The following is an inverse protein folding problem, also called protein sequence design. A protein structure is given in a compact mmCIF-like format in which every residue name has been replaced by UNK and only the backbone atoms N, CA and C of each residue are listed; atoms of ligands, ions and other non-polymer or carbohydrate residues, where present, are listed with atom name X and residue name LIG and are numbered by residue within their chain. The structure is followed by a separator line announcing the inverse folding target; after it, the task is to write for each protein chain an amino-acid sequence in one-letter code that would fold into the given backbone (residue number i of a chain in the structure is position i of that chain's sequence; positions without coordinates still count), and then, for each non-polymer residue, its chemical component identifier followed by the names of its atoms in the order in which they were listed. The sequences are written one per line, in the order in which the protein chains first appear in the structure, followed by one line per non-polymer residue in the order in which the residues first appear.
data_IF_307046718419
#
_entry.id   IF_307046718419
#
_cell.length_a   1.000
_cell.length_b   1.000
_cell.length_c   1.000
_cell.angle_alpha   90.00
_cell.angle_beta   90.00
_cell.angle_gamma   90.00
#
_symmetry.space_group_name_H-M   'P 1'
#
loop_
_entity.id
_entity.type
_entity.pdbx_description
1 polymer ?
2 non-polymer ?
3 non-polymer ?
4 non-polymer ?
5 non-polymer ?
6 water ?
#
# COMPACT_ATOMS: atom_id res chain seq x y z
N UNK A 16 -2.51 -7.73 28.07
CA UNK A 16 -1.93 -7.21 29.31
C UNK A 16 -1.36 -8.37 30.13
N UNK A 17 -1.14 -9.53 29.49
CA UNK A 17 -0.49 -10.67 30.11
C UNK A 17 0.61 -11.18 29.16
N UNK A 18 1.82 -11.34 29.70
CA UNK A 18 3.03 -11.61 28.93
C UNK A 18 3.49 -13.05 29.14
N UNK A 19 3.85 -13.73 28.05
CA UNK A 19 4.36 -15.10 28.11
C UNK A 19 5.47 -15.24 27.07
N UNK A 20 6.71 -15.23 27.52
CA UNK A 20 7.82 -15.28 26.58
C UNK A 20 7.82 -14.04 25.71
N UNK A 21 8.00 -14.23 24.40
CA UNK A 21 7.97 -13.14 23.43
C UNK A 21 6.56 -12.76 23.01
N UNK A 22 5.56 -13.54 23.38
CA UNK A 22 4.17 -13.31 22.99
C UNK A 22 3.48 -12.49 24.07
N UNK A 23 2.62 -11.57 23.63
CA UNK A 23 1.79 -10.78 24.54
C UNK A 23 0.33 -11.04 24.20
N UNK A 24 -0.46 -11.43 25.19
CA UNK A 24 -1.86 -11.79 24.99
C UNK A 24 -2.77 -10.73 25.60
N UNK A 25 -3.79 -10.32 24.84
CA UNK A 25 -4.83 -9.41 25.34
C UNK A 25 -6.20 -10.03 25.10
N UNK A 26 -7.04 -9.96 26.12
CA UNK A 26 -8.39 -10.51 26.04
C UNK A 26 -9.32 -9.48 25.40
N UNK A 27 -9.85 -9.82 24.22
CA UNK A 27 -10.80 -8.95 23.53
C UNK A 27 -12.23 -9.18 23.98
N UNK A 28 -12.54 -10.42 24.38
CA UNK A 28 -13.83 -10.83 24.92
C UNK A 28 -13.62 -12.16 25.61
N UNK A 29 -14.60 -12.56 26.42
CA UNK A 29 -14.57 -13.90 26.99
C UNK A 29 -14.39 -14.93 25.88
N UNK A 30 -13.35 -15.75 26.02
CA UNK A 30 -13.06 -16.79 25.04
C UNK A 30 -12.28 -16.33 23.82
N UNK A 31 -11.86 -15.07 23.75
CA UNK A 31 -11.12 -14.56 22.60
C UNK A 31 -9.91 -13.81 23.11
N UNK A 32 -8.72 -14.26 22.74
CA UNK A 32 -7.49 -13.54 23.03
C UNK A 32 -6.84 -13.06 21.74
N UNK A 33 -6.29 -11.86 21.77
CA UNK A 33 -5.42 -11.42 20.69
C UNK A 33 -3.99 -11.68 21.13
N UNK A 34 -3.15 -12.15 20.22
CA UNK A 34 -1.74 -12.40 20.50
C UNK A 34 -0.89 -11.46 19.67
N UNK A 35 0.09 -10.82 20.29
CA UNK A 35 0.94 -9.85 19.63
C UNK A 35 2.42 -10.19 19.84
N UNK A 36 3.18 -10.15 18.75
CA UNK A 36 4.61 -10.37 18.77
C UNK A 36 5.30 -9.30 17.93
N UNK A 37 6.57 -9.05 18.25
CA UNK A 37 7.28 -7.91 17.71
C UNK A 37 8.47 -8.34 16.89
N UNK A 38 8.73 -7.55 15.85
CA UNK A 38 9.84 -7.75 14.93
C UNK A 38 10.70 -6.50 14.93
N UNK A 39 11.92 -6.62 15.44
CA UNK A 39 12.85 -5.49 15.49
C UNK A 39 13.36 -5.19 14.08
N UNK A 40 13.13 -3.97 13.61
CA UNK A 40 13.64 -3.51 12.32
C UNK A 40 14.63 -2.38 12.54
N UNK A 41 15.83 -2.54 11.98
CA UNK A 41 16.88 -1.55 12.10
C UNK A 41 16.38 -0.19 11.62
N UNK A 42 16.42 0.80 12.51
CA UNK A 42 15.93 2.14 12.21
C UNK A 42 14.43 2.34 12.37
N UNK A 43 13.64 1.27 12.53
CA UNK A 43 12.20 1.39 12.67
C UNK A 43 11.66 0.91 14.01
N UNK A 44 12.46 0.23 14.81
CA UNK A 44 12.00 -0.25 16.10
C UNK A 44 11.17 -1.51 15.97
N UNK A 45 10.42 -1.83 17.03
CA UNK A 45 9.60 -3.05 17.02
C UNK A 45 8.27 -2.84 16.32
N UNK A 46 7.90 -3.77 15.45
CA UNK A 46 6.68 -3.68 14.65
C UNK A 46 5.74 -4.79 15.12
N UNK A 47 4.54 -4.47 15.58
CA UNK A 47 3.65 -5.51 16.07
C UNK A 47 3.08 -6.34 14.93
N UNK A 48 2.65 -7.55 15.28
CA UNK A 48 1.86 -8.37 14.38
C UNK A 48 0.87 -9.15 15.23
N UNK A 49 -0.39 -9.16 14.81
CA UNK A 49 -1.47 -9.62 15.68
C UNK A 49 -2.15 -10.85 15.11
N UNK A 50 -2.66 -11.69 16.01
CA UNK A 50 -3.51 -12.79 15.68
C UNK A 50 -4.52 -13.04 16.79
N UNK A 51 -5.29 -14.11 16.69
CA UNK A 51 -6.30 -14.44 17.69
C UNK A 51 -6.16 -15.89 18.14
N UNK A 52 -6.53 -16.12 19.39
CA UNK A 52 -6.75 -17.43 19.97
C UNK A 52 -8.21 -17.48 20.38
N UNK A 53 -8.98 -18.38 19.78
CA UNK A 53 -10.43 -18.37 19.90
C UNK A 53 -10.86 -19.66 20.59
N UNK A 54 -11.35 -19.54 21.82
CA UNK A 54 -11.71 -20.73 22.60
C UNK A 54 -13.03 -21.29 22.10
N UNK A 55 -13.04 -22.59 21.82
CA UNK A 55 -14.25 -23.30 21.41
C UNK A 55 -14.31 -24.61 22.21
N UNK A 56 -15.19 -24.66 23.21
CA UNK A 56 -15.28 -25.82 24.07
C UNK A 56 -14.01 -26.02 24.89
N UNK A 57 -13.37 -27.18 24.77
CA UNK A 57 -12.12 -27.44 25.46
C UNK A 57 -10.90 -27.35 24.53
N UNK A 58 -11.05 -26.69 23.38
CA UNK A 58 -9.94 -26.49 22.46
C UNK A 58 -9.90 -25.04 22.03
N UNK A 59 -8.86 -24.67 21.27
CA UNK A 59 -8.77 -23.34 20.70
C UNK A 59 -8.53 -23.43 19.20
N UNK A 60 -8.94 -22.35 18.52
CA UNK A 60 -8.62 -22.09 17.12
C UNK A 60 -7.62 -20.93 17.07
N UNK A 61 -6.53 -21.13 16.35
CA UNK A 61 -5.48 -20.12 16.24
C UNK A 61 -5.66 -19.34 14.95
N UNK A 62 -5.71 -18.02 15.04
CA UNK A 62 -5.84 -17.16 13.85
C UNK A 62 -4.50 -16.47 13.64
N UNK A 63 -3.78 -16.88 12.59
CA UNK A 63 -2.46 -16.37 12.21
C UNK A 63 -1.37 -16.84 13.16
N UNK A 64 -0.19 -17.11 12.61
CA UNK A 64 1.00 -17.39 13.43
C UNK A 64 1.58 -16.07 13.91
N UNK A 65 2.63 -16.14 14.72
CA UNK A 65 3.38 -14.95 15.07
C UNK A 65 4.45 -14.72 14.02
N UNK A 66 5.37 -13.78 14.28
CA UNK A 66 6.45 -13.49 13.34
C UNK A 66 7.33 -14.73 13.12
N UNK A 67 7.69 -15.43 14.20
CA UNK A 67 8.69 -16.47 14.12
C UNK A 67 8.14 -17.81 14.58
N UNK A 68 8.79 -18.87 14.08
CA UNK A 68 8.52 -20.21 14.56
C UNK A 68 8.53 -20.27 16.10
N UNK A 69 9.59 -19.73 16.72
CA UNK A 69 9.74 -19.86 18.16
C UNK A 69 8.68 -19.07 18.92
N UNK A 70 8.26 -17.92 18.38
CA UNK A 70 7.14 -17.19 18.96
C UNK A 70 5.84 -17.98 18.81
N UNK A 71 5.68 -18.69 17.69
CA UNK A 71 4.46 -19.47 17.46
C UNK A 71 4.42 -20.71 18.37
N UNK A 72 5.57 -21.37 18.56
CA UNK A 72 5.61 -22.46 19.52
C UNK A 72 5.20 -21.98 20.91
N UNK A 73 5.60 -20.76 21.29
CA UNK A 73 5.15 -20.22 22.57
C UNK A 73 3.63 -20.10 22.61
N UNK A 74 3.02 -19.70 21.50
CA UNK A 74 1.57 -19.54 21.47
C UNK A 74 0.87 -20.88 21.64
N UNK A 75 1.38 -21.95 20.99
CA UNK A 75 0.73 -23.24 21.16
C UNK A 75 0.92 -23.76 22.58
N UNK A 76 2.10 -23.52 23.17
CA UNK A 76 2.34 -23.92 24.55
C UNK A 76 1.41 -23.21 25.51
N UNK A 77 1.22 -21.90 25.33
CA UNK A 77 0.31 -21.16 26.18
C UNK A 77 -1.10 -21.75 26.14
N UNK A 78 -1.60 -22.03 24.92
CA UNK A 78 -2.95 -22.57 24.80
C UNK A 78 -3.07 -23.91 25.52
N UNK A 79 -2.07 -24.78 25.35
CA UNK A 79 -2.13 -26.12 25.90
C UNK A 79 -1.85 -26.14 27.40
N UNK A 80 -1.01 -25.23 27.87
CA UNK A 80 -0.50 -25.26 29.22
C UNK A 80 -1.12 -24.29 30.20
N UNK A 81 -1.36 -23.06 29.76
CA UNK A 81 -1.99 -22.05 30.62
C UNK A 81 -3.51 -22.10 30.51
N UNK A 82 -4.03 -22.13 29.28
CA UNK A 82 -5.46 -22.18 29.04
C UNK A 82 -6.05 -23.57 29.23
N UNK A 83 -5.25 -24.62 29.01
CA UNK A 83 -5.75 -25.99 28.95
C UNK A 83 -6.82 -26.13 27.87
N UNK A 84 -6.75 -25.27 26.85
CA UNK A 84 -7.60 -25.31 25.67
C UNK A 84 -6.66 -25.46 24.48
N UNK A 85 -6.18 -26.67 24.22
CA UNK A 85 -5.13 -26.85 23.21
C UNK A 85 -5.59 -26.48 21.81
N UNK A 86 -4.64 -25.99 21.02
CA UNK A 86 -4.94 -25.57 19.65
C UNK A 86 -5.27 -26.80 18.81
N UNK A 87 -6.45 -26.81 18.22
CA UNK A 87 -6.88 -27.94 17.40
C UNK A 87 -6.99 -27.58 15.92
N UNK A 88 -6.88 -26.30 15.57
CA UNK A 88 -6.93 -25.86 14.17
C UNK A 88 -6.39 -24.45 14.10
N UNK A 89 -5.88 -24.09 12.90
CA UNK A 89 -5.29 -22.78 12.65
C UNK A 89 -5.74 -22.29 11.28
N UNK A 90 -5.97 -20.98 11.16
CA UNK A 90 -6.34 -20.34 9.89
C UNK A 90 -5.38 -19.16 9.66
N UNK A 91 -4.87 -19.05 8.44
CA UNK A 91 -4.02 -17.92 8.04
C UNK A 91 -4.87 -16.82 7.45
N UNK A 92 -4.61 -15.57 7.87
CA UNK A 92 -5.21 -14.42 7.22
C UNK A 92 -4.21 -13.45 6.61
N UNK A 93 -3.00 -13.30 7.16
CA UNK A 93 -2.03 -12.41 6.51
C UNK A 93 -0.63 -13.04 6.59
N UNK A 94 -0.33 -13.92 5.64
CA UNK A 94 0.95 -14.60 5.59
C UNK A 94 2.06 -13.61 5.24
N UNK A 95 3.28 -13.95 5.65
CA UNK A 95 4.47 -13.16 5.33
C UNK A 95 5.44 -14.01 4.52
N UNK A 96 5.98 -13.43 3.45
CA UNK A 96 6.74 -14.20 2.48
C UNK A 96 8.00 -14.80 3.08
N UNK A 97 8.76 -14.00 3.83
CA UNK A 97 10.02 -14.46 4.40
C UNK A 97 9.85 -15.07 5.78
N UNK A 98 8.92 -14.52 6.57
CA UNK A 98 8.65 -15.02 7.92
C UNK A 98 7.59 -16.13 7.86
N UNK A 99 7.99 -17.22 7.21
CA UNK A 99 7.13 -18.36 6.99
C UNK A 99 7.46 -19.45 8.01
N UNK A 100 8.51 -19.22 8.81
CA UNK A 100 8.93 -20.16 9.82
C UNK A 100 7.83 -20.54 10.80
N UNK A 101 6.85 -19.66 11.00
CA UNK A 101 5.76 -19.96 11.92
C UNK A 101 4.93 -21.15 11.49
N UNK A 102 4.95 -21.50 10.21
CA UNK A 102 4.23 -22.67 9.71
C UNK A 102 4.86 -23.95 10.20
N UNK A 103 6.19 -23.93 10.34
CA UNK A 103 6.92 -25.13 10.77
C UNK A 103 6.45 -25.58 12.14
N UNK A 104 6.22 -24.64 13.06
CA UNK A 104 5.76 -25.02 14.40
C UNK A 104 4.38 -25.65 14.34
N UNK A 105 3.51 -25.15 13.46
CA UNK A 105 2.16 -25.71 13.33
C UNK A 105 2.23 -27.14 12.80
N UNK A 106 3.00 -27.37 11.75
CA UNK A 106 3.10 -28.70 11.18
C UNK A 106 3.80 -29.69 12.11
N UNK A 107 4.59 -29.19 13.06
CA UNK A 107 5.24 -30.07 14.02
C UNK A 107 4.30 -30.57 15.10
N UNK A 108 3.29 -29.76 15.44
CA UNK A 108 2.27 -30.10 16.42
C UNK A 108 1.04 -30.74 15.80
N UNK A 109 1.11 -31.12 14.52
CA UNK A 109 0.02 -31.82 13.84
C UNK A 109 -1.28 -31.02 13.94
N UNK A 110 -1.14 -29.69 13.88
CA UNK A 110 -2.28 -28.78 13.89
C UNK A 110 -2.77 -28.61 12.47
N UNK A 111 -4.05 -28.85 12.24
CA UNK A 111 -4.63 -28.65 10.92
C UNK A 111 -4.64 -27.17 10.58
N UNK A 112 -4.07 -26.82 9.43
CA UNK A 112 -3.89 -25.44 9.01
C UNK A 112 -4.75 -25.16 7.78
N UNK A 113 -5.47 -24.04 7.80
CA UNK A 113 -6.35 -23.61 6.73
C UNK A 113 -5.85 -22.28 6.18
N UNK A 114 -5.92 -22.12 4.86
CA UNK A 114 -5.52 -20.85 4.27
C UNK A 114 -6.26 -20.67 2.95
N UNK A 115 -6.40 -19.42 2.52
CA UNK A 115 -7.04 -19.15 1.24
C UNK A 115 -5.98 -19.05 0.15
N UNK A 116 -5.93 -20.01 -0.80
CA UNK A 116 -4.82 -20.06 -1.78
C UNK A 116 -4.55 -18.75 -2.52
N UNK A 117 -5.49 -18.25 -3.32
CA UNK A 117 -5.18 -17.10 -4.20
C UNK A 117 -5.53 -15.76 -3.58
N UNK A 130 0.17 -25.04 4.22
CA UNK A 130 -1.24 -25.08 4.59
C UNK A 130 -2.03 -25.92 3.59
N UNK A 131 -2.12 -27.22 3.85
CA UNK A 131 -2.70 -28.17 2.91
C UNK A 131 -4.23 -28.15 2.90
N UNK A 132 -4.89 -27.24 3.61
CA UNK A 132 -6.34 -27.14 3.63
C UNK A 132 -6.77 -25.81 3.04
N UNK A 133 -7.45 -25.85 1.90
CA UNK A 133 -7.89 -24.63 1.25
C UNK A 133 -9.26 -24.22 1.77
N UNK A 134 -9.43 -22.93 2.01
CA UNK A 134 -10.71 -22.32 2.33
C UNK A 134 -11.30 -21.78 1.04
N UNK A 135 -12.50 -22.24 0.67
CA UNK A 135 -13.25 -21.67 -0.44
C UNK A 135 -14.39 -20.80 0.09
N UNK A 136 -14.77 -19.79 -0.70
CA UNK A 136 -15.79 -18.82 -0.34
C UNK A 136 -16.93 -18.80 -1.36
N UNK A 137 -18.12 -18.40 -0.91
CA UNK A 137 -19.24 -18.36 -1.85
C UNK A 137 -19.35 -16.95 -2.42
N UNK A 138 -20.28 -16.76 -3.36
CA UNK A 138 -20.45 -15.47 -4.01
C UNK A 138 -20.88 -14.38 -3.05
N UNK A 139 -21.35 -14.74 -1.85
CA UNK A 139 -21.62 -13.79 -0.77
C UNK A 139 -20.38 -13.44 0.04
N UNK A 140 -19.24 -14.05 -0.25
CA UNK A 140 -18.02 -13.81 0.50
C UNK A 140 -17.81 -14.69 1.73
N UNK A 141 -18.74 -15.59 2.05
CA UNK A 141 -18.63 -16.38 3.28
C UNK A 141 -17.97 -17.73 3.00
N UNK A 142 -17.16 -18.20 3.94
CA UNK A 142 -16.52 -19.50 3.79
C UNK A 142 -17.58 -20.59 3.78
N UNK A 143 -17.25 -21.70 3.13
CA UNK A 143 -18.14 -22.85 2.92
C UNK A 143 -17.41 -24.13 3.28
N UNK A 144 -18.15 -25.24 3.26
CA UNK A 144 -17.57 -26.56 3.33
C UNK A 144 -17.01 -26.85 4.72
N UNK A 145 -16.14 -27.84 4.77
CA UNK A 145 -15.57 -28.29 6.05
C UNK A 145 -14.84 -27.14 6.76
N UNK A 146 -14.24 -26.22 6.00
CA UNK A 146 -13.52 -25.10 6.61
C UNK A 146 -14.40 -24.29 7.53
N UNK A 147 -15.57 -23.87 7.04
CA UNK A 147 -16.48 -23.09 7.89
C UNK A 147 -16.90 -23.91 9.09
N UNK A 148 -17.14 -25.20 8.88
CA UNK A 148 -17.55 -26.07 9.98
C UNK A 148 -16.45 -26.17 11.02
N UNK A 149 -15.21 -26.38 10.58
CA UNK A 149 -14.13 -26.66 11.51
C UNK A 149 -13.63 -25.43 12.24
N UNK A 150 -13.87 -24.24 11.70
CA UNK A 150 -13.37 -23.04 12.33
C UNK A 150 -14.45 -22.25 13.08
N UNK A 151 -15.69 -22.76 13.10
CA UNK A 151 -16.72 -22.05 13.85
C UNK A 151 -16.34 -21.99 15.33
N UNK A 152 -16.73 -20.91 16.05
CA UNK A 152 -17.66 -19.86 15.63
C UNK A 152 -17.04 -18.72 14.82
N UNK A 153 -15.73 -18.75 14.53
CA UNK A 153 -15.19 -17.79 13.58
C UNK A 153 -16.01 -17.83 12.30
N UNK A 154 -16.37 -16.66 11.80
CA UNK A 154 -16.97 -16.51 10.47
C UNK A 154 -15.89 -15.97 9.55
N UNK A 155 -15.50 -16.76 8.56
CA UNK A 155 -14.46 -16.33 7.63
C UNK A 155 -15.10 -15.58 6.47
N UNK A 156 -14.59 -14.39 6.17
CA UNK A 156 -15.19 -13.56 5.12
C UNK A 156 -14.12 -13.08 4.14
N UNK A 157 -14.38 -13.29 2.83
CA UNK A 157 -13.52 -12.73 1.79
C UNK A 157 -14.16 -11.45 1.27
N UNK A 158 -13.51 -10.29 1.43
CA UNK A 158 -14.18 -9.01 1.16
C UNK A 158 -14.04 -8.45 -0.25
N UNK A 159 -13.21 -9.04 -1.11
CA UNK A 159 -12.92 -8.43 -2.40
C UNK A 159 -13.91 -8.81 -3.51
N UNK A 160 -13.77 -8.12 -4.64
CA UNK A 160 -14.54 -8.42 -5.81
C UNK A 160 -13.71 -9.04 -6.91
N UNK A 161 -14.26 -9.05 -8.12
CA UNK A 161 -13.52 -9.48 -9.29
C UNK A 161 -12.15 -8.82 -9.35
N UNK A 162 -11.15 -9.57 -9.82
CA UNK A 162 -9.76 -9.14 -10.02
C UNK A 162 -9.06 -8.77 -8.72
N UNK A 163 -9.69 -8.92 -7.57
CA UNK A 163 -9.03 -8.63 -6.32
C UNK A 163 -8.26 -9.84 -5.80
N UNK A 164 -7.31 -9.56 -4.91
CA UNK A 164 -6.51 -10.59 -4.27
C UNK A 164 -6.30 -10.15 -2.82
N UNK A 165 -7.40 -9.92 -2.11
CA UNK A 165 -7.38 -9.45 -0.73
C UNK A 165 -7.04 -10.60 0.22
N UNK A 166 -6.54 -10.23 1.38
CA UNK A 166 -6.47 -11.17 2.48
C UNK A 166 -7.88 -11.43 3.02
N UNK A 167 -8.09 -12.63 3.59
CA UNK A 167 -9.37 -12.90 4.22
C UNK A 167 -9.45 -12.17 5.57
N UNK A 168 -10.68 -11.98 6.03
CA UNK A 168 -10.99 -11.34 7.30
C UNK A 168 -11.84 -12.32 8.10
N UNK A 169 -11.92 -12.10 9.41
CA UNK A 169 -12.67 -13.01 10.26
C UNK A 169 -13.41 -12.20 11.29
N UNK A 170 -14.54 -12.73 11.73
CA UNK A 170 -15.38 -12.05 12.70
C UNK A 170 -16.02 -13.02 13.66
N UNK A 171 -16.42 -12.47 14.81
CA UNK A 171 -17.23 -13.15 15.82
C UNK A 171 -18.42 -12.21 16.01
N UNK A 172 -19.48 -12.36 15.20
CA UNK A 172 -20.58 -11.37 15.23
C UNK A 172 -21.23 -11.19 16.59
N UNK A 173 -21.46 -12.28 17.32
CA UNK A 173 -22.15 -12.15 18.60
C UNK A 173 -21.32 -11.41 19.64
N UNK A 174 -20.01 -11.34 19.45
CA UNK A 174 -19.15 -10.64 20.39
C UNK A 174 -18.75 -9.26 19.89
N UNK A 175 -19.22 -8.85 18.71
CA UNK A 175 -18.89 -7.53 18.20
C UNK A 175 -17.43 -7.33 17.85
N UNK A 176 -16.76 -8.39 17.43
CA UNK A 176 -15.34 -8.39 17.10
C UNK A 176 -15.18 -8.69 15.62
N UNK A 177 -14.33 -7.93 14.94
CA UNK A 177 -13.91 -8.26 13.58
C UNK A 177 -12.41 -8.06 13.44
N UNK A 178 -11.80 -8.83 12.55
CA UNK A 178 -10.36 -8.86 12.37
C UNK A 178 -10.06 -8.66 10.90
N UNK A 179 -9.30 -7.63 10.58
CA UNK A 179 -9.03 -7.27 9.19
C UNK A 179 -7.58 -6.88 8.96
N UNK A 180 -7.31 -6.25 7.82
CA UNK A 180 -5.96 -5.81 7.54
C UNK A 180 -5.73 -4.42 8.08
N UNK A 181 -4.58 -3.86 7.77
CA UNK A 181 -4.16 -2.56 8.35
C UNK A 181 -4.93 -1.44 7.69
N UNK A 182 -5.41 -0.50 8.50
CA UNK A 182 -6.18 0.62 8.00
C UNK A 182 -5.51 1.93 8.36
N UNK A 183 -5.88 3.00 7.63
CA UNK A 183 -5.29 4.30 7.84
C UNK A 183 -5.52 4.75 9.28
N UNK A 184 -4.51 5.36 9.88
CA UNK A 184 -4.59 5.93 11.22
C UNK A 184 -5.10 7.38 11.16
N UNK A 185 -5.64 7.82 12.29
CA UNK A 185 -6.44 9.05 12.34
C UNK A 185 -5.74 10.25 11.70
N UNK A 186 -4.51 10.53 12.11
CA UNK A 186 -3.83 11.72 11.62
C UNK A 186 -2.71 11.45 10.63
N UNK A 187 -2.47 10.18 10.33
CA UNK A 187 -1.29 9.80 9.56
C UNK A 187 -1.54 9.97 8.06
N UNK A 188 -0.73 10.81 7.44
CA UNK A 188 -0.74 11.03 5.99
C UNK A 188 0.21 10.10 5.25
N UNK A 189 0.93 9.24 5.98
CA UNK A 189 2.00 8.43 5.38
C UNK A 189 1.52 7.64 4.17
N UNK A 190 0.34 7.03 4.28
CA UNK A 190 -0.17 6.12 3.28
C UNK A 190 -1.08 6.80 2.26
N UNK A 191 -1.23 8.12 2.34
CA UNK A 191 -2.28 8.79 1.57
C UNK A 191 -1.94 8.79 0.07
N UNK A 192 -0.69 9.11 -0.28
CA UNK A 192 -0.30 9.07 -1.68
C UNK A 192 -0.38 7.67 -2.27
N UNK A 193 0.06 6.67 -1.51
CA UNK A 193 -0.10 5.30 -1.99
C UNK A 193 -1.56 4.98 -2.27
N UNK A 194 -2.48 5.50 -1.45
CA UNK A 194 -3.90 5.25 -1.62
C UNK A 194 -4.46 5.94 -2.88
N UNK A 195 -3.98 7.15 -3.21
CA UNK A 195 -4.51 7.82 -4.40
C UNK A 195 -4.00 7.17 -5.68
N UNK A 196 -2.84 6.52 -5.61
CA UNK A 196 -2.21 5.95 -6.79
C UNK A 196 -2.53 4.46 -6.96
N UNK A 197 -3.39 3.94 -6.13
CA UNK A 197 -3.81 2.55 -6.24
C UNK A 197 -5.22 2.52 -6.83
N UNK A 198 -5.83 1.34 -6.80
CA UNK A 198 -7.23 1.16 -7.21
C UNK A 198 -8.09 1.55 -6.02
N UNK A 199 -8.25 2.86 -5.85
CA UNK A 199 -8.98 3.36 -4.69
C UNK A 199 -10.39 2.79 -4.64
N UNK A 200 -11.06 2.72 -5.80
CA UNK A 200 -12.43 2.18 -5.84
C UNK A 200 -12.48 0.72 -5.40
N UNK A 201 -11.51 -0.09 -5.84
CA UNK A 201 -11.47 -1.49 -5.43
C UNK A 201 -11.18 -1.61 -3.94
N UNK A 202 -10.20 -0.86 -3.45
CA UNK A 202 -9.94 -0.84 -2.02
C UNK A 202 -11.19 -0.43 -1.26
N UNK A 203 -11.89 0.60 -1.74
CA UNK A 203 -13.06 1.09 -1.05
C UNK A 203 -14.14 0.01 -0.98
N UNK A 204 -14.39 -0.68 -2.09
CA UNK A 204 -15.40 -1.73 -2.08
C UNK A 204 -15.05 -2.82 -1.06
N UNK A 205 -13.77 -3.17 -0.95
CA UNK A 205 -13.39 -4.21 0.00
C UNK A 205 -13.70 -3.79 1.42
N UNK A 206 -13.40 -2.53 1.76
CA UNK A 206 -13.69 -2.05 3.10
C UNK A 206 -15.19 -1.97 3.33
N UNK A 207 -15.96 -1.52 2.33
CA UNK A 207 -17.42 -1.49 2.46
C UNK A 207 -17.99 -2.90 2.62
N UNK A 208 -17.48 -3.87 1.86
CA UNK A 208 -17.95 -5.25 1.99
C UNK A 208 -17.64 -5.79 3.39
N UNK A 209 -16.44 -5.52 3.89
CA UNK A 209 -16.05 -6.00 5.22
C UNK A 209 -16.94 -5.36 6.29
N UNK A 210 -17.14 -4.04 6.20
CA UNK A 210 -18.04 -3.35 7.11
C UNK A 210 -19.43 -3.97 7.09
N UNK A 211 -19.99 -4.19 5.89
CA UNK A 211 -21.34 -4.73 5.82
C UNK A 211 -21.39 -6.19 6.28
N UNK A 212 -20.27 -6.91 6.20
CA UNK A 212 -20.29 -8.30 6.64
C UNK A 212 -20.38 -8.40 8.16
N UNK A 213 -19.72 -7.51 8.89
CA UNK A 213 -19.80 -7.44 10.35
C UNK A 213 -20.32 -6.07 10.75
N UNK A 214 -21.59 -5.79 10.50
CA UNK A 214 -22.10 -4.42 10.67
C UNK A 214 -22.19 -3.97 12.12
N UNK A 215 -22.23 -4.90 13.06
CA UNK A 215 -22.40 -4.53 14.46
C UNK A 215 -21.10 -4.59 15.24
N UNK A 216 -20.01 -5.00 14.61
CA UNK A 216 -18.74 -5.14 15.31
C UNK A 216 -18.18 -3.76 15.66
N UNK A 217 -17.96 -3.53 16.94
CA UNK A 217 -17.36 -2.28 17.43
C UNK A 217 -15.89 -2.42 17.78
N UNK A 218 -15.34 -3.62 17.71
CA UNK A 218 -13.92 -3.84 17.97
C UNK A 218 -13.29 -4.37 16.69
N UNK A 219 -12.50 -3.53 16.02
CA UNK A 219 -11.87 -3.91 14.76
C UNK A 219 -10.40 -4.18 15.06
N UNK A 220 -10.04 -5.46 15.17
CA UNK A 220 -8.64 -5.82 15.34
C UNK A 220 -7.92 -5.72 13.99
N UNK A 221 -6.62 -5.47 14.05
CA UNK A 221 -5.87 -5.27 12.81
C UNK A 221 -4.62 -6.12 12.75
N UNK A 222 -4.21 -6.43 11.52
CA UNK A 222 -3.09 -7.35 11.29
C UNK A 222 -1.80 -6.86 11.94
N UNK A 223 -1.52 -5.57 11.90
CA UNK A 223 -0.23 -5.07 12.38
C UNK A 223 -0.39 -3.78 13.17
N UNK A 224 -1.50 -3.66 13.89
CA UNK A 224 -1.89 -2.43 14.55
C UNK A 224 -2.87 -2.78 15.66
N UNK A 225 -2.89 -2.01 16.76
CA UNK A 225 -3.87 -2.28 17.84
C UNK A 225 -5.30 -2.08 17.38
N UNK A 226 -6.29 -2.63 18.09
CA UNK A 226 -7.68 -2.53 17.62
C UNK A 226 -8.20 -1.09 17.68
N UNK A 227 -9.20 -0.81 16.83
CA UNK A 227 -9.95 0.44 16.87
C UNK A 227 -11.44 0.12 16.78
N UNK A 228 -12.26 1.15 16.96
CA UNK A 228 -13.68 1.05 16.69
C UNK A 228 -14.00 1.33 15.23
N UNK A 229 -15.30 1.44 14.94
CA UNK A 229 -15.73 1.62 13.57
C UNK A 229 -15.27 2.94 12.97
N UNK A 230 -14.80 3.89 13.79
CA UNK A 230 -14.27 5.13 13.23
C UNK A 230 -13.15 4.85 12.25
N UNK A 231 -12.39 3.76 12.45
CA UNK A 231 -11.34 3.42 11.51
C UNK A 231 -11.91 3.13 10.13
N UNK A 232 -13.07 2.46 10.08
CA UNK A 232 -13.68 2.10 8.81
C UNK A 232 -14.19 3.35 8.09
N UNK A 233 -14.98 4.15 8.80
CA UNK A 233 -15.53 5.38 8.24
C UNK A 233 -14.43 6.31 7.75
N UNK A 234 -13.35 6.44 8.52
CA UNK A 234 -12.25 7.30 8.12
C UNK A 234 -11.63 6.84 6.81
N UNK A 235 -11.43 5.52 6.67
CA UNK A 235 -10.85 5.01 5.44
C UNK A 235 -11.80 5.20 4.26
N UNK A 236 -13.11 5.03 4.48
CA UNK A 236 -14.07 5.22 3.40
C UNK A 236 -14.23 6.69 3.02
N UNK A 237 -14.02 7.60 3.98
CA UNK A 237 -14.08 9.03 3.66
C UNK A 237 -12.96 9.40 2.68
N UNK A 238 -11.75 8.92 2.95
CA UNK A 238 -10.62 9.19 2.07
C UNK A 238 -10.86 8.67 0.66
N UNK A 239 -11.33 7.43 0.55
CA UNK A 239 -11.48 6.81 -0.76
C UNK A 239 -12.43 7.57 -1.68
N UNK A 240 -13.42 8.26 -1.12
CA UNK A 240 -14.29 9.07 -1.98
C UNK A 240 -13.60 10.36 -2.40
N UNK A 241 -12.86 11.00 -1.48
CA UNK A 241 -12.11 12.21 -1.81
C UNK A 241 -10.88 11.92 -2.66
N UNK A 242 -10.55 10.66 -2.90
CA UNK A 242 -9.46 10.29 -3.79
C UNK A 242 -9.97 9.38 -4.92
N UNK B 16 10.06 26.85 -4.60
CA UNK B 16 10.00 28.03 -3.74
C UNK B 16 9.26 29.16 -4.44
N UNK B 17 8.91 28.98 -5.72
CA UNK B 17 8.22 29.98 -6.51
C UNK B 17 6.74 29.63 -6.60
N UNK B 18 5.89 30.54 -6.12
CA UNK B 18 4.45 30.35 -6.06
C UNK B 18 3.77 31.05 -7.24
N UNK B 19 2.84 30.35 -7.89
CA UNK B 19 2.05 30.90 -8.99
C UNK B 19 0.61 30.39 -8.82
N UNK B 20 -0.17 31.12 -8.04
CA UNK B 20 -1.50 30.64 -7.69
C UNK B 20 -1.42 29.50 -6.71
N UNK B 21 -2.18 28.44 -6.96
CA UNK B 21 -2.19 27.26 -6.11
C UNK B 21 -1.00 26.35 -6.33
N UNK B 22 -0.22 26.58 -7.39
CA UNK B 22 0.89 25.73 -7.78
C UNK B 22 2.16 26.25 -7.14
N UNK B 23 3.03 25.34 -6.71
CA UNK B 23 4.34 25.67 -6.17
C UNK B 23 5.41 25.02 -7.06
N UNK B 24 6.33 25.83 -7.57
CA UNK B 24 7.35 25.36 -8.49
C UNK B 24 8.73 25.34 -7.83
N UNK B 25 9.47 24.27 -8.08
CA UNK B 25 10.78 24.06 -7.48
C UNK B 25 11.75 23.56 -8.55
N UNK B 26 12.90 24.23 -8.67
CA UNK B 26 13.90 23.86 -9.68
C UNK B 26 14.80 22.76 -9.13
N UNK B 27 14.78 21.60 -9.78
CA UNK B 27 15.60 20.45 -9.42
C UNK B 27 16.95 20.44 -10.14
N UNK B 28 16.95 20.93 -11.39
CA UNK B 28 18.16 21.15 -12.17
C UNK B 28 17.84 22.25 -13.18
N UNK B 29 18.88 22.76 -13.81
CA UNK B 29 18.67 23.66 -14.93
C UNK B 29 17.76 22.98 -15.95
N UNK B 30 16.64 23.65 -16.28
CA UNK B 30 15.68 23.13 -17.23
C UNK B 30 14.70 22.08 -16.69
N UNK B 31 14.68 21.85 -15.38
CA UNK B 31 13.74 20.91 -14.78
C UNK B 31 13.10 21.55 -13.58
N UNK B 32 11.78 21.70 -13.62
CA UNK B 32 11.02 22.23 -12.50
C UNK B 32 10.09 21.14 -11.97
N UNK B 33 10.05 21.01 -10.64
CA UNK B 33 9.00 20.20 -10.00
C UNK B 33 7.83 21.11 -9.64
N UNK B 34 6.61 20.64 -9.88
CA UNK B 34 5.41 21.37 -9.48
C UNK B 34 4.69 20.60 -8.39
N UNK B 35 4.18 21.33 -7.40
CA UNK B 35 3.53 20.73 -6.23
C UNK B 35 2.22 21.46 -5.96
N UNK B 36 1.12 20.70 -5.94
CA UNK B 36 -0.18 21.22 -5.53
C UNK B 36 -0.71 20.40 -4.36
N UNK B 37 -1.59 21.01 -3.59
CA UNK B 37 -2.04 20.45 -2.33
C UNK B 37 -3.53 20.16 -2.34
N UNK B 38 -3.90 19.09 -1.65
CA UNK B 38 -5.27 18.64 -1.51
C UNK B 38 -5.59 18.54 -0.03
N UNK B 39 -6.57 19.33 0.42
CA UNK B 39 -6.97 19.35 1.83
C UNK B 39 -7.85 18.15 2.14
N UNK B 40 -7.45 17.36 3.13
CA UNK B 40 -8.25 16.23 3.58
C UNK B 40 -8.58 16.45 5.04
N UNK B 41 -9.88 16.42 5.37
CA UNK B 41 -10.34 16.61 6.74
C UNK B 41 -9.62 15.66 7.68
N UNK B 42 -8.91 16.24 8.65
CA UNK B 42 -8.18 15.46 9.64
C UNK B 42 -6.79 15.02 9.25
N UNK B 43 -6.34 15.31 8.02
CA UNK B 43 -5.01 14.91 7.57
C UNK B 43 -4.13 16.06 7.11
N UNK B 44 -4.67 17.26 6.98
CA UNK B 44 -3.90 18.39 6.50
C UNK B 44 -3.70 18.32 5.00
N UNK B 45 -2.98 19.29 4.45
CA UNK B 45 -2.77 19.33 3.00
C UNK B 45 -1.82 18.24 2.54
N UNK B 46 -2.15 17.64 1.39
CA UNK B 46 -1.43 16.48 0.87
C UNK B 46 -0.77 16.88 -0.44
N UNK B 47 0.54 16.81 -0.55
CA UNK B 47 1.21 17.21 -1.80
C UNK B 47 0.98 16.19 -2.90
N UNK B 48 1.10 16.68 -4.14
CA UNK B 48 1.17 15.83 -5.32
C UNK B 48 2.14 16.48 -6.28
N UNK B 49 3.09 15.71 -6.78
CA UNK B 49 4.21 16.29 -7.50
C UNK B 49 4.19 15.91 -8.98
N UNK B 50 4.78 16.79 -9.78
CA UNK B 50 5.01 16.56 -11.18
C UNK B 50 6.28 17.25 -11.62
N UNK B 51 6.57 17.24 -12.92
CA UNK B 51 7.74 17.90 -13.47
C UNK B 51 7.34 18.75 -14.66
N UNK B 52 8.07 19.85 -14.85
CA UNK B 52 8.11 20.59 -16.11
C UNK B 52 9.54 20.48 -16.63
N UNK B 53 9.69 20.01 -17.86
CA UNK B 53 11.00 19.60 -18.37
C UNK B 53 11.25 20.41 -19.64
N UNK B 54 12.15 21.39 -19.55
CA UNK B 54 12.37 22.29 -20.68
C UNK B 54 13.13 21.56 -21.76
N UNK B 55 12.62 21.61 -22.99
CA UNK B 55 13.32 21.06 -24.14
C UNK B 55 13.30 22.10 -25.25
N UNK B 56 14.42 22.79 -25.44
CA UNK B 56 14.46 23.83 -26.44
C UNK B 56 13.60 25.00 -26.00
N UNK B 57 12.65 25.38 -26.86
CA UNK B 57 11.73 26.46 -26.54
C UNK B 57 10.36 25.94 -26.10
N UNK B 58 10.27 24.70 -25.64
CA UNK B 58 9.01 24.15 -25.18
C UNK B 58 9.25 23.34 -23.91
N UNK B 59 8.16 22.97 -23.24
CA UNK B 59 8.23 22.10 -22.08
C UNK B 59 7.48 20.79 -22.33
N UNK B 60 7.92 19.76 -21.61
CA UNK B 60 7.16 18.52 -21.41
C UNK B 60 6.66 18.53 -19.98
N UNK B 61 5.36 18.30 -19.80
CA UNK B 61 4.76 18.27 -18.47
C UNK B 61 4.65 16.81 -18.04
N UNK B 62 5.14 16.52 -16.84
CA UNK B 62 5.06 15.19 -16.25
C UNK B 62 4.02 15.25 -15.14
N UNK B 63 2.86 14.63 -15.38
CA UNK B 63 1.72 14.57 -14.47
C UNK B 63 0.98 15.89 -14.37
N UNK B 64 -0.35 15.81 -14.28
CA UNK B 64 -1.19 16.96 -13.99
C UNK B 64 -1.15 17.23 -12.49
N UNK B 65 -1.83 18.29 -12.07
CA UNK B 65 -2.04 18.57 -10.66
C UNK B 65 -3.32 17.85 -10.22
N UNK B 66 -3.77 18.12 -8.99
CA UNK B 66 -5.00 17.52 -8.49
C UNK B 66 -6.20 17.93 -9.35
N UNK B 67 -6.32 19.22 -9.64
CA UNK B 67 -7.55 19.75 -10.22
C UNK B 67 -7.31 20.35 -11.60
N UNK B 68 -8.40 20.44 -12.34
CA UNK B 68 -8.42 21.14 -13.62
C UNK B 68 -7.77 22.52 -13.53
N UNK B 69 -8.25 23.35 -12.59
CA UNK B 69 -7.79 24.73 -12.52
C UNK B 69 -6.34 24.83 -12.09
N UNK B 70 -5.88 23.91 -11.23
CA UNK B 70 -4.46 23.87 -10.89
C UNK B 70 -3.62 23.50 -12.10
N UNK B 71 -4.09 22.56 -12.91
CA UNK B 71 -3.37 22.15 -14.11
C UNK B 71 -3.35 23.28 -15.16
N UNK B 72 -4.47 24.01 -15.31
CA UNK B 72 -4.48 25.15 -16.23
C UNK B 72 -3.44 26.19 -15.83
N UNK B 73 -3.25 26.39 -14.51
CA UNK B 73 -2.24 27.33 -14.04
C UNK B 73 -0.83 26.90 -14.43
N UNK B 74 -0.50 25.61 -14.31
CA UNK B 74 0.81 25.16 -14.75
C UNK B 74 1.00 25.43 -16.24
N UNK B 75 -0.05 25.21 -17.03
CA UNK B 75 0.02 25.44 -18.46
C UNK B 75 0.19 26.92 -18.77
N UNK B 76 -0.46 27.77 -17.97
CA UNK B 76 -0.27 29.21 -18.10
C UNK B 76 1.16 29.60 -17.74
N UNK B 77 1.70 28.99 -16.68
CA UNK B 77 3.03 29.35 -16.21
C UNK B 77 4.09 28.99 -17.24
N UNK B 78 3.98 27.79 -17.84
CA UNK B 78 4.95 27.41 -18.86
C UNK B 78 4.93 28.38 -20.03
N UNK B 79 3.73 28.84 -20.42
CA UNK B 79 3.56 29.57 -21.66
C UNK B 79 3.83 31.07 -21.50
N UNK B 80 3.53 31.64 -20.33
CA UNK B 80 3.61 33.08 -20.21
C UNK B 80 4.55 33.57 -19.10
N UNK B 81 5.15 32.65 -18.33
CA UNK B 81 6.29 32.98 -17.49
C UNK B 81 7.59 32.44 -18.07
N UNK B 82 7.60 31.17 -18.48
CA UNK B 82 8.79 30.53 -19.02
C UNK B 82 8.97 30.79 -20.51
N UNK B 83 7.95 31.27 -21.21
CA UNK B 83 7.95 31.36 -22.67
C UNK B 83 8.41 30.03 -23.28
N UNK B 84 8.03 28.94 -22.64
CA UNK B 84 8.34 27.58 -23.07
C UNK B 84 7.04 26.76 -22.94
N UNK B 85 6.12 26.95 -23.87
CA UNK B 85 4.79 26.35 -23.73
C UNK B 85 4.83 24.83 -23.77
N UNK B 86 3.94 24.22 -22.97
CA UNK B 86 3.80 22.78 -22.95
C UNK B 86 3.40 22.28 -24.33
N UNK B 87 4.21 21.40 -24.91
CA UNK B 87 3.83 20.74 -26.15
C UNK B 87 3.54 19.25 -25.97
N UNK B 88 3.68 18.72 -24.75
CA UNK B 88 3.40 17.31 -24.51
C UNK B 88 3.33 17.05 -23.02
N UNK B 89 2.50 16.07 -22.65
CA UNK B 89 2.31 15.66 -21.26
C UNK B 89 2.36 14.14 -21.17
N UNK B 90 2.94 13.63 -20.07
CA UNK B 90 2.92 12.19 -19.80
C UNK B 90 2.35 11.97 -18.40
N UNK B 91 1.39 11.05 -18.27
CA UNK B 91 0.89 10.61 -16.96
C UNK B 91 1.81 9.53 -16.40
N UNK B 92 2.18 9.66 -15.12
CA UNK B 92 2.81 8.57 -14.37
C UNK B 92 2.02 8.11 -13.16
N UNK B 93 1.18 8.95 -12.55
CA UNK B 93 0.40 8.42 -11.41
C UNK B 93 -0.98 9.08 -11.44
N UNK B 94 -1.90 8.46 -12.17
CA UNK B 94 -3.25 8.99 -12.30
C UNK B 94 -4.07 8.77 -11.04
N UNK B 95 -5.14 9.55 -10.91
CA UNK B 95 -6.03 9.51 -9.77
C UNK B 95 -7.45 9.31 -10.26
N UNK B 96 -8.16 8.36 -9.65
CA UNK B 96 -9.43 7.87 -10.19
C UNK B 96 -10.50 8.95 -10.21
N UNK B 97 -10.58 9.75 -9.16
CA UNK B 97 -11.56 10.83 -9.09
C UNK B 97 -10.97 12.19 -9.41
N UNK B 98 -9.68 12.37 -9.14
CA UNK B 98 -9.02 13.65 -9.34
C UNK B 98 -8.40 13.73 -10.73
N UNK B 99 -9.26 13.60 -11.73
CA UNK B 99 -8.81 13.59 -13.11
C UNK B 99 -9.35 14.80 -13.86
N UNK B 100 -9.76 15.82 -13.11
CA UNK B 100 -10.06 17.10 -13.72
C UNK B 100 -8.88 17.68 -14.48
N UNK B 101 -7.66 17.26 -14.15
CA UNK B 101 -6.49 17.77 -14.84
C UNK B 101 -6.41 17.35 -16.29
N UNK B 102 -7.07 16.27 -16.66
CA UNK B 102 -7.04 15.81 -18.05
C UNK B 102 -7.80 16.76 -18.97
N UNK B 103 -8.80 17.44 -18.40
CA UNK B 103 -9.64 18.34 -19.18
C UNK B 103 -8.86 19.59 -19.61
N UNK B 104 -7.98 20.09 -18.75
CA UNK B 104 -7.18 21.26 -19.12
C UNK B 104 -6.28 20.95 -20.32
N UNK B 105 -5.62 19.78 -20.28
CA UNK B 105 -4.73 19.39 -21.38
C UNK B 105 -5.52 19.11 -22.65
N UNK B 106 -6.69 18.46 -22.53
CA UNK B 106 -7.50 18.19 -23.71
C UNK B 106 -8.01 19.48 -24.33
N UNK B 107 -8.30 20.49 -23.52
CA UNK B 107 -8.77 21.77 -24.04
C UNK B 107 -7.68 22.65 -24.63
N UNK B 108 -6.43 22.38 -24.25
CA UNK B 108 -5.27 23.13 -24.75
C UNK B 108 -4.55 22.41 -25.89
N UNK B 109 -5.15 21.36 -26.44
CA UNK B 109 -4.58 20.58 -27.55
C UNK B 109 -3.13 20.18 -27.24
N UNK B 110 -2.87 19.87 -25.98
CA UNK B 110 -1.59 19.32 -25.55
C UNK B 110 -1.66 17.81 -25.69
N UNK B 111 -0.70 17.25 -26.44
CA UNK B 111 -0.66 15.82 -26.68
C UNK B 111 -0.31 15.09 -25.38
N UNK B 112 -1.10 14.07 -25.04
CA UNK B 112 -1.02 13.42 -23.75
C UNK B 112 -0.68 11.94 -23.93
N UNK B 113 0.27 11.47 -23.11
CA UNK B 113 0.76 10.10 -23.17
C UNK B 113 0.56 9.44 -21.81
N UNK B 114 0.16 8.17 -21.83
CA UNK B 114 0.02 7.43 -20.59
C UNK B 114 0.20 5.94 -20.88
N UNK B 115 0.54 5.17 -19.84
CA UNK B 115 0.71 3.74 -20.00
C UNK B 115 -0.63 3.06 -19.72
N UNK B 116 -1.32 2.50 -20.75
CA UNK B 116 -2.68 1.97 -20.54
C UNK B 116 -2.79 0.85 -19.51
N UNK B 117 -2.06 -0.25 -19.69
CA UNK B 117 -2.30 -1.45 -18.87
C UNK B 117 -1.85 -1.27 -17.42
N UNK B 130 -5.95 9.84 -22.09
CA UNK B 130 -4.70 10.04 -22.83
C UNK B 130 -4.74 9.31 -24.16
N UNK B 131 -4.78 10.08 -25.25
CA UNK B 131 -5.01 9.50 -26.58
C UNK B 131 -3.81 8.75 -27.14
N UNK B 132 -2.66 8.78 -26.47
CA UNK B 132 -1.45 8.15 -27.00
C UNK B 132 -0.90 7.16 -25.99
N UNK B 133 -0.78 5.90 -26.39
CA UNK B 133 -0.30 4.85 -25.50
C UNK B 133 1.22 4.77 -25.56
N UNK B 134 1.83 4.67 -24.38
CA UNK B 134 3.27 4.42 -24.27
C UNK B 134 3.46 2.91 -24.12
N UNK B 135 4.21 2.32 -25.04
CA UNK B 135 4.59 0.92 -24.92
C UNK B 135 6.06 0.82 -24.53
N UNK B 136 6.38 -0.26 -23.83
CA UNK B 136 7.73 -0.49 -23.28
C UNK B 136 8.31 -1.77 -23.86
N UNK B 137 9.64 -1.85 -23.87
CA UNK B 137 10.30 -3.05 -24.36
C UNK B 137 10.67 -3.95 -23.17
N UNK B 138 11.17 -5.14 -23.48
CA UNK B 138 11.45 -6.15 -22.47
C UNK B 138 12.53 -5.73 -21.48
N UNK B 139 13.28 -4.68 -21.79
CA UNK B 139 14.19 -4.04 -20.85
C UNK B 139 13.52 -2.97 -20.01
N UNK B 140 12.25 -2.67 -20.26
CA UNK B 140 11.55 -1.68 -19.48
C UNK B 140 11.58 -0.26 -20.03
N UNK B 141 12.26 -0.01 -21.16
CA UNK B 141 12.39 1.33 -21.70
C UNK B 141 11.28 1.63 -22.69
N UNK B 142 10.79 2.87 -22.69
CA UNK B 142 9.78 3.25 -23.66
C UNK B 142 10.36 3.21 -25.07
N UNK B 143 9.51 2.91 -26.04
CA UNK B 143 9.84 2.73 -27.45
C UNK B 143 8.96 3.64 -28.29
N UNK B 144 9.25 3.65 -29.60
CA UNK B 144 8.34 4.22 -30.56
C UNK B 144 8.27 5.74 -30.51
N UNK B 145 7.18 6.25 -31.09
CA UNK B 145 6.95 7.69 -31.11
C UNK B 145 7.04 8.29 -29.70
N UNK B 146 6.51 7.59 -28.70
CA UNK B 146 6.47 8.12 -27.34
C UNK B 146 7.87 8.45 -26.83
N UNK B 147 8.84 7.55 -27.06
CA UNK B 147 10.20 7.81 -26.59
C UNK B 147 10.78 9.03 -27.29
N UNK B 148 10.44 9.21 -28.57
CA UNK B 148 10.96 10.35 -29.31
C UNK B 148 10.34 11.64 -28.83
N UNK B 149 9.03 11.63 -28.61
CA UNK B 149 8.30 12.86 -28.32
C UNK B 149 8.61 13.40 -26.93
N UNK B 150 9.02 12.54 -25.99
CA UNK B 150 9.23 12.96 -24.62
C UNK B 150 10.70 13.12 -24.25
N UNK B 151 11.62 12.83 -25.17
CA UNK B 151 13.03 13.03 -24.87
C UNK B 151 13.25 14.49 -24.47
N UNK B 152 14.20 14.76 -23.56
CA UNK B 152 15.19 13.83 -23.01
C UNK B 152 14.72 12.98 -21.84
N UNK B 153 13.49 13.13 -21.34
CA UNK B 153 12.98 12.16 -20.36
C UNK B 153 13.17 10.75 -20.88
N UNK B 154 13.59 9.84 -19.99
CA UNK B 154 13.65 8.41 -20.29
C UNK B 154 12.57 7.76 -19.46
N UNK B 155 11.56 7.20 -20.12
CA UNK B 155 10.44 6.61 -19.43
C UNK B 155 10.76 5.14 -19.19
N UNK B 156 10.62 4.70 -17.94
CA UNK B 156 10.99 3.33 -17.57
C UNK B 156 9.82 2.67 -16.83
N UNK B 157 9.45 1.46 -17.26
CA UNK B 157 8.48 0.65 -16.55
C UNK B 157 9.21 -0.37 -15.69
N UNK B 158 9.09 -0.32 -14.35
CA UNK B 158 9.95 -1.13 -13.49
C UNK B 158 9.44 -2.53 -13.16
N UNK B 159 8.20 -2.86 -13.48
CA UNK B 159 7.62 -4.10 -13.02
C UNK B 159 7.98 -5.30 -13.88
N UNK B 160 7.79 -6.48 -13.29
CA UNK B 160 7.92 -7.73 -14.00
C UNK B 160 6.57 -8.30 -14.36
N UNK B 161 6.57 -9.60 -14.68
CA UNK B 161 5.33 -10.31 -15.00
C UNK B 161 4.29 -10.12 -13.90
N UNK B 162 3.03 -10.05 -14.31
CA UNK B 162 1.83 -9.94 -13.46
C UNK B 162 1.75 -8.61 -12.68
N UNK B 163 2.73 -7.73 -12.82
CA UNK B 163 2.69 -6.46 -12.11
C UNK B 163 1.82 -5.44 -12.84
N UNK B 164 1.44 -4.39 -12.12
CA UNK B 164 0.71 -3.25 -12.66
C UNK B 164 1.24 -1.99 -11.97
N UNK B 165 2.54 -1.73 -12.15
CA UNK B 165 3.19 -0.57 -11.56
C UNK B 165 2.92 0.68 -12.38
N UNK B 166 3.03 1.82 -11.72
CA UNK B 166 3.10 3.08 -12.43
C UNK B 166 4.47 3.20 -13.11
N UNK B 167 4.50 3.90 -14.23
CA UNK B 167 5.79 4.15 -14.87
C UNK B 167 6.58 5.16 -14.04
N UNK B 168 7.87 5.20 -14.32
CA UNK B 168 8.82 6.09 -13.66
C UNK B 168 9.56 6.79 -14.77
N UNK B 169 10.16 7.93 -14.45
CA UNK B 169 10.85 8.70 -15.48
C UNK B 169 12.15 9.20 -14.89
N UNK B 170 13.15 9.39 -15.75
CA UNK B 170 14.44 9.88 -15.31
C UNK B 170 15.06 10.83 -16.33
N UNK B 171 16.05 11.57 -15.83
CA UNK B 171 16.93 12.41 -16.63
C UNK B 171 18.34 12.01 -16.22
N UNK B 172 18.86 10.91 -16.80
CA UNK B 172 20.14 10.35 -16.31
C UNK B 172 21.29 11.36 -16.29
N UNK B 173 21.34 12.23 -17.30
CA UNK B 173 22.45 13.18 -17.37
C UNK B 173 22.42 14.17 -16.20
N UNK B 174 21.28 14.38 -15.56
CA UNK B 174 21.20 15.31 -14.45
C UNK B 174 21.07 14.63 -13.10
N UNK B 175 21.12 13.30 -13.06
CA UNK B 175 21.01 12.60 -11.79
C UNK B 175 19.67 12.75 -11.13
N UNK B 176 18.60 12.88 -11.93
CA UNK B 176 17.24 13.01 -11.44
C UNK B 176 16.47 11.77 -11.88
N UNK B 177 15.76 11.14 -10.93
CA UNK B 177 14.77 10.12 -11.24
C UNK B 177 13.47 10.44 -10.51
N UNK B 178 12.34 10.06 -11.12
CA UNK B 178 11.02 10.34 -10.59
C UNK B 178 10.25 9.03 -10.49
N UNK B 179 9.75 8.72 -9.29
CA UNK B 179 9.05 7.46 -9.09
C UNK B 179 7.88 7.56 -8.13
N UNK B 180 7.46 6.44 -7.57
CA UNK B 180 6.33 6.45 -6.65
C UNK B 180 6.77 6.62 -5.23
N UNK B 181 5.80 6.74 -4.32
CA UNK B 181 6.06 6.99 -2.88
C UNK B 181 6.80 5.86 -2.20
N UNK B 182 7.92 6.19 -1.56
CA UNK B 182 8.69 5.20 -0.84
C UNK B 182 8.62 5.40 0.65
N UNK B 183 9.03 4.35 1.38
CA UNK B 183 8.99 4.37 2.83
C UNK B 183 9.82 5.54 3.35
N UNK B 184 9.22 6.34 4.23
CA UNK B 184 9.93 7.44 4.86
C UNK B 184 10.86 6.93 5.95
N UNK B 185 11.88 7.73 6.24
CA UNK B 185 12.82 7.39 7.30
C UNK B 185 12.12 7.44 8.64
N UNK B 186 12.23 6.34 9.41
CA UNK B 186 11.70 6.27 10.76
C UNK B 186 10.21 6.00 10.87
N UNK B 187 9.49 5.90 9.75
CA UNK B 187 8.03 5.81 9.76
C UNK B 187 7.62 4.36 9.57
N UNK B 188 7.06 3.75 10.62
CA UNK B 188 6.62 2.36 10.53
C UNK B 188 5.17 2.23 10.03
N UNK B 189 4.59 3.35 9.59
CA UNK B 189 3.16 3.41 9.26
C UNK B 189 2.77 2.36 8.24
N UNK B 190 3.51 2.30 7.12
CA UNK B 190 3.17 1.40 6.02
C UNK B 190 3.93 0.07 6.08
N UNK B 191 4.62 -0.22 7.19
CA UNK B 191 5.41 -1.45 7.24
C UNK B 191 4.50 -2.68 7.23
N UNK B 192 3.38 -2.64 7.97
CA UNK B 192 2.51 -3.80 8.01
C UNK B 192 1.86 -4.09 6.67
N UNK B 193 1.47 -3.04 5.94
CA UNK B 193 0.96 -3.25 4.58
C UNK B 193 2.03 -3.88 3.70
N UNK B 194 3.29 -3.49 3.89
CA UNK B 194 4.39 -4.02 3.10
C UNK B 194 4.59 -5.50 3.37
N UNK B 195 4.52 -5.91 4.65
CA UNK B 195 4.70 -7.32 5.00
C UNK B 195 3.61 -8.18 4.41
N UNK B 196 2.41 -7.64 4.26
CA UNK B 196 1.26 -8.44 3.84
C UNK B 196 1.05 -8.40 2.33
N UNK B 197 1.81 -7.60 1.62
CA UNK B 197 1.71 -7.52 0.17
C UNK B 197 2.70 -8.50 -0.47
N UNK B 198 2.84 -8.42 -1.79
CA UNK B 198 3.84 -9.19 -2.53
C UNK B 198 5.18 -8.47 -2.38
N UNK B 199 5.80 -8.69 -1.21
CA UNK B 199 7.03 -7.96 -0.89
C UNK B 199 8.10 -8.20 -1.96
N UNK B 200 8.23 -9.45 -2.42
CA UNK B 200 9.24 -9.77 -3.44
C UNK B 200 9.02 -8.99 -4.74
N UNK B 201 7.75 -8.87 -5.16
CA UNK B 201 7.44 -8.17 -6.41
C UNK B 201 7.73 -6.68 -6.27
N UNK B 202 7.23 -6.08 -5.18
CA UNK B 202 7.59 -4.70 -4.86
C UNK B 202 9.10 -4.51 -4.86
N UNK B 203 9.83 -5.44 -4.22
CA UNK B 203 11.28 -5.28 -4.14
C UNK B 203 11.93 -5.32 -5.51
N UNK B 204 11.50 -6.25 -6.37
CA UNK B 204 12.07 -6.30 -7.72
C UNK B 204 11.80 -5.00 -8.46
N UNK B 205 10.62 -4.42 -8.28
CA UNK B 205 10.30 -3.17 -8.94
C UNK B 205 11.25 -2.07 -8.50
N UNK B 206 11.54 -1.99 -7.20
CA UNK B 206 12.44 -0.97 -6.70
C UNK B 206 13.87 -1.22 -7.17
N UNK B 207 14.26 -2.50 -7.22
CA UNK B 207 15.59 -2.84 -7.73
C UNK B 207 15.74 -2.47 -9.21
N UNK B 208 14.71 -2.76 -10.02
CA UNK B 208 14.79 -2.41 -11.44
C UNK B 208 14.89 -0.90 -11.62
N UNK B 209 14.05 -0.16 -10.89
CA UNK B 209 14.07 1.30 -10.99
C UNK B 209 15.45 1.83 -10.59
N UNK B 210 15.99 1.33 -9.47
CA UNK B 210 17.33 1.71 -9.03
C UNK B 210 18.37 1.46 -10.11
N UNK B 211 18.34 0.29 -10.74
CA UNK B 211 19.32 -0.03 -11.76
C UNK B 211 19.05 0.72 -13.07
N UNK B 212 17.81 1.14 -13.32
CA UNK B 212 17.55 1.88 -14.54
C UNK B 212 18.22 3.24 -14.49
N UNK B 213 18.21 3.89 -13.33
CA UNK B 213 18.84 5.19 -13.12
C UNK B 213 19.90 5.04 -12.02
N UNK B 214 21.00 4.34 -12.31
CA UNK B 214 21.94 3.98 -11.24
C UNK B 214 22.73 5.15 -10.68
N UNK B 215 22.83 6.27 -11.41
CA UNK B 215 23.61 7.40 -10.93
C UNK B 215 22.74 8.53 -10.41
N UNK B 216 21.43 8.35 -10.36
CA UNK B 216 20.54 9.42 -9.93
C UNK B 216 20.61 9.55 -8.41
N UNK B 217 20.97 10.74 -7.95
CA UNK B 217 21.02 11.02 -6.52
C UNK B 217 19.93 11.98 -6.05
N UNK B 218 19.02 12.37 -6.94
CA UNK B 218 17.80 13.08 -6.54
C UNK B 218 16.61 12.23 -6.98
N UNK B 219 15.86 11.71 -6.01
CA UNK B 219 14.76 10.80 -6.28
C UNK B 219 13.47 11.53 -5.95
N UNK B 220 12.85 12.15 -6.96
CA UNK B 220 11.56 12.79 -6.75
C UNK B 220 10.47 11.74 -6.58
N UNK B 221 9.40 12.12 -5.88
CA UNK B 221 8.34 11.18 -5.59
C UNK B 221 6.96 11.73 -5.86
N UNK B 222 6.02 10.82 -6.11
CA UNK B 222 4.69 11.22 -6.55
C UNK B 222 3.98 12.07 -5.50
N UNK B 223 4.10 11.75 -4.21
CA UNK B 223 3.35 12.50 -3.21
C UNK B 223 4.21 12.80 -1.99
N UNK B 224 5.45 13.19 -2.24
CA UNK B 224 6.42 13.39 -1.17
C UNK B 224 7.62 14.14 -1.75
N UNK B 225 8.34 14.92 -0.95
CA UNK B 225 9.50 15.68 -1.47
C UNK B 225 10.65 14.76 -1.85
N UNK B 226 11.64 15.25 -2.62
CA UNK B 226 12.72 14.36 -3.07
C UNK B 226 13.61 13.87 -1.91
N UNK B 227 14.26 12.73 -2.14
CA UNK B 227 15.31 12.22 -1.26
C UNK B 227 16.48 11.76 -2.11
N UNK B 228 17.57 11.40 -1.44
CA UNK B 228 18.70 10.75 -2.08
C UNK B 228 18.44 9.26 -2.22
N UNK B 229 19.48 8.54 -2.65
CA UNK B 229 19.36 7.11 -2.83
C UNK B 229 19.16 6.36 -1.52
N UNK B 230 19.41 7.01 -0.38
CA UNK B 230 19.09 6.39 0.91
C UNK B 230 17.66 5.87 0.94
N UNK B 231 16.73 6.58 0.26
CA UNK B 231 15.35 6.10 0.23
C UNK B 231 15.25 4.76 -0.48
N UNK B 232 15.96 4.60 -1.60
CA UNK B 232 15.99 3.32 -2.30
C UNK B 232 16.54 2.22 -1.38
N UNK B 233 17.74 2.43 -0.85
CA UNK B 233 18.38 1.42 0.00
C UNK B 233 17.52 1.10 1.22
N UNK B 234 16.82 2.09 1.76
CA UNK B 234 16.00 1.88 2.94
C UNK B 234 14.83 0.95 2.62
N UNK B 235 14.19 1.14 1.47
CA UNK B 235 13.09 0.27 1.09
C UNK B 235 13.58 -1.14 0.79
N UNK B 236 14.75 -1.29 0.16
CA UNK B 236 15.24 -2.63 -0.16
C UNK B 236 15.67 -3.40 1.08
N UNK B 237 16.21 -2.70 2.09
CA UNK B 237 16.51 -3.35 3.35
C UNK B 237 15.25 -3.95 3.96
N UNK B 238 14.15 -3.19 3.95
CA UNK B 238 12.91 -3.68 4.56
C UNK B 238 12.39 -4.91 3.85
N UNK B 239 12.44 -4.93 2.52
CA UNK B 239 11.84 -6.03 1.76
C UNK B 239 12.50 -7.37 2.08
N UNK B 240 13.81 -7.39 2.27
CA UNK B 240 14.48 -8.63 2.60
C UNK B 240 14.52 -8.90 4.10
N UNK B 241 14.16 -7.91 4.92
CA UNK B 241 14.00 -8.13 6.36
C UNK B 241 12.58 -8.59 6.73
N UNK B 242 11.62 -8.46 5.82
CA UNK B 242 10.29 -9.00 6.02
C UNK B 242 9.60 -9.32 4.69
X LIG C 1 1.01 -9.48 8.38
X LIG D 1 -9.66 -5.01 5.07
X LIG D 1 -9.04 -6.33 5.17
X LIG D 1 -10.07 -4.57 6.40
X LIG D 1 -10.81 -5.08 4.19
X LIG D 1 -8.69 -4.06 4.53
X LIG E 1 -23.94 -17.75 6.19
X LIG E 1 -23.83 -16.62 7.20
X LIG E 1 -22.52 -16.72 7.96
X LIG E 1 -23.89 -15.38 6.51
X LIG F 1 -14.70 -28.29 1.48
X LIG F 1 -15.81 -28.92 2.13
X LIG F 1 -13.60 -27.99 2.50
X LIG F 1 -13.53 -26.59 2.78
X LIG G 1 -0.62 10.35 -7.27
X LIG H 1 8.77 2.80 -7.68
X LIG H 1 8.01 2.52 -6.46
X LIG H 1 9.23 1.52 -8.24
X LIG H 1 9.92 3.64 -7.37
X LIG H 1 7.92 3.48 -8.67
X LIG I 1 18.26 2.81 -24.31
X LIG I 1 18.16 2.83 -22.79
X LIG I 1 19.43 2.25 -22.18
X LIG I 1 17.99 4.17 -22.35
X LIG J 1 20.21 11.46 1.59
X LIG J 1 21.51 11.53 0.96
X LIG J 1 19.41 12.72 1.25
X LIG J 1 18.03 12.52 1.59
X LIG K 1 22.84 9.07 -2.31
X LIG K 1 22.52 10.31 -2.96
X LIG K 1 23.00 9.27 -0.81
X LIG K 1 21.71 9.38 -0.17
X LIG L 1 2.31 26.03 2.43
X LIG L 1 1.96 24.82 3.13
X LIG L 1 2.50 27.16 3.43
X LIG L 1 3.46 26.75 4.42
#
# INVERSE_FOLDING_TARGET
SNARSSVAEQEADRDIIRFGEVSFSQLAEGVWMHTTYLDLMGFGPIPSNGLLVVNGDNTILVDTAWTDEQTEQIVAWASMVLAKPVRAAVVTHAHQDKMGGMAALHGANIATWAHPLSNELAPEEGLVPARNAITFDANGWATGEAAQSLAPLRLYYPGGAHTRDNITVGLPELGIAFGGCMIKAGDASNLGNLADADTAAYAQSVRNFAAAFPDARTIAMSHSPPEGRKAIERTLDLAEEL
SNARSSVAEQEADRDIIRFGEVSFSQLAEGVWMHTTYLDLMGFGPIPSNGLLVVNGDNTILVDTAWTDEQTEQIVAWASMVLAKPVRAAVVTHAHQDKMGGMAALHGANIATWAHPLSNELAPEEGLVPARNAITFDANGWATGEAAQSLAPLRLYYPGGAHTRDNITVGLPELGIAFGGCMIKAGDASNLGNLADADTAAYAQSVRNFAAAFPDARTIAMSHSPPEGRKAIERTLDLAEEL
ZN ZN
SO4 S O1 O2 O3 O4
IPA C1 C2 C3 O2
EDO C1 O1 C2 O2
ZN ZN
SO4 S O1 O2 O3 O4
IPA C1 C2 C3 O2
EDO C1 O1 C2 O2
EDO C1 O1 C2 O2
EDO C1 O1 C2 O2
#
